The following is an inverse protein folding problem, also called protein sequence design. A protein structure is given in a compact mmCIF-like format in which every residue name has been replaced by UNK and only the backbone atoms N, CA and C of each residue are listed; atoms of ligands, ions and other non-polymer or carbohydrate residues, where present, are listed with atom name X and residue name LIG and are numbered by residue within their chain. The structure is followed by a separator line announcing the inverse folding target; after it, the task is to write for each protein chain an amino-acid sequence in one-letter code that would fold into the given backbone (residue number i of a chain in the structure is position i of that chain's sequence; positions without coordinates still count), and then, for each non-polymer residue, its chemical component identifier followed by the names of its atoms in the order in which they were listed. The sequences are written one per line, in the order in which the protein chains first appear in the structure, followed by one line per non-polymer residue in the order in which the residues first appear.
data_IF_671956587064
#
_entry.id   IF_671956587064
#
_cell.length_a   1.000
_cell.length_b   1.000
_cell.length_c   1.000
_cell.angle_alpha   90.00
_cell.angle_beta   90.00
_cell.angle_gamma   90.00
#
_symmetry.space_group_name_H-M   'P 1'
#
loop_
_entity.id
_entity.type
_entity.pdbx_description
1 polymer ?
#
# COMPACT_ATOMS: atom_id res chain seq x y z
N UNK A 1 -21.55 -9.89 -56.56
CA UNK A 1 -21.03 -11.16 -55.94
C UNK A 1 -19.82 -10.39 -54.51
N UNK A 2 -20.45 -11.13 -53.79
CA UNK A 2 -19.33 -11.36 -52.62
C UNK A 2 -18.34 -12.01 -52.79
N UNK A 3 -17.00 -11.80 -52.04
CA UNK A 3 -16.03 -13.05 -51.41
C UNK A 3 -15.24 -12.63 -50.43
N UNK A 4 -15.22 -12.87 -49.47
CA UNK A 4 -13.99 -12.58 -48.53
C UNK A 4 -13.05 -12.71 -48.27
N UNK A 5 -11.83 -12.55 -47.54
CA UNK A 5 -11.03 -12.80 -46.73
C UNK A 5 -10.58 -11.99 -45.83
N UNK A 6 -10.40 -12.40 -44.59
CA UNK A 6 -9.91 -11.91 -43.04
C UNK A 6 -8.84 -12.69 -42.95
N UNK A 7 -7.51 -13.01 -42.12
CA UNK A 7 -7.31 -12.17 -41.12
C UNK A 7 -6.00 -12.24 -40.94
N UNK A 8 -5.30 -10.91 -40.58
CA UNK A 8 -3.84 -11.11 -40.03
C UNK A 8 -4.16 -10.57 -38.23
N UNK A 9 -3.25 -11.20 -37.23
CA UNK A 9 -3.81 -11.01 -36.17
C UNK A 9 -2.95 -9.67 -35.76
N UNK A 10 -2.82 -9.23 -34.68
CA UNK A 10 -2.79 -8.48 -33.56
C UNK A 10 -1.03 -8.87 -33.25
N UNK A 11 -0.41 -8.07 -33.43
CA UNK A 11 0.88 -8.17 -32.32
C UNK A 11 1.61 -6.55 -31.90
N UNK A 12 0.63 -5.90 -31.00
CA UNK A 12 0.99 -5.03 -30.10
C UNK A 12 2.36 -5.46 -29.26
N UNK A 13 3.84 -5.42 -29.49
CA UNK A 13 5.14 -5.14 -28.82
C UNK A 13 4.58 -4.71 -27.39
N UNK A 14 4.31 -5.46 -26.77
CA UNK A 14 4.59 -5.06 -25.37
C UNK A 14 6.01 -4.45 -25.23
N UNK A 15 6.16 -3.20 -25.36
CA UNK A 15 7.87 -3.03 -24.74
C UNK A 15 7.44 -2.46 -22.99
N UNK A 16 8.82 -3.73 -22.76
CA UNK A 16 9.51 -3.25 -21.06
C UNK A 16 9.02 -2.06 -20.81
N UNK A 17 8.03 -2.09 -20.21
CA UNK A 17 7.90 -0.70 -18.99
C UNK A 17 9.24 -1.26 -18.30
N UNK A 18 10.14 -0.65 -18.19
CA UNK A 18 11.53 0.03 -17.11
C UNK A 18 10.90 1.09 -16.19
N UNK A 19 10.04 -0.17 -14.83
CA UNK A 19 9.36 0.83 -14.24
C UNK A 19 10.55 0.78 -13.46
N UNK A 20 11.49 1.80 -13.32
CA UNK A 20 12.20 2.68 -12.96
C UNK A 20 11.24 3.44 -11.85
N UNK A 21 10.46 2.73 -10.56
CA UNK A 21 9.63 3.42 -9.71
C UNK A 21 11.11 3.81 -8.84
N UNK A 22 11.10 5.60 -9.08
CA UNK A 22 12.61 6.02 -8.33
C UNK A 22 11.86 5.82 -6.98
N UNK A 23 11.52 4.65 -6.13
CA UNK A 23 11.16 4.77 -4.87
C UNK A 23 11.76 5.65 -3.97
N UNK A 24 11.13 6.71 -3.54
CA UNK A 24 11.90 8.33 -2.45
C UNK A 24 12.30 7.41 -1.54
N UNK A 25 13.14 7.72 -0.72
CA UNK A 25 13.63 7.36 0.67
C UNK A 25 12.99 8.45 1.46
N UNK A 26 12.42 8.14 2.38
CA UNK A 26 12.27 8.76 3.75
C UNK A 26 10.80 9.58 3.92
N UNK A 27 10.21 9.55 5.20
CA UNK A 27 9.63 9.04 6.33
C UNK A 27 8.49 8.84 5.81
N UNK A 28 7.32 9.52 5.26
CA UNK A 28 6.36 9.15 4.37
C UNK A 28 6.78 9.18 2.58
N UNK A 29 6.55 8.14 1.71
CA UNK A 29 6.99 8.22 0.67
C UNK A 29 6.16 9.22 -0.56
N UNK A 30 7.29 10.27 -0.22
CA UNK A 30 7.25 11.75 -1.06
C UNK A 30 7.29 11.31 -2.69
N UNK A 31 6.66 10.47 -3.05
CA UNK A 31 6.57 10.42 -4.62
C UNK A 31 6.00 11.75 -5.27
N UNK A 32 6.51 12.10 -5.93
CA UNK A 32 5.73 13.23 -7.28
C UNK A 32 4.04 13.16 -7.43
N UNK A 33 3.47 12.17 -7.32
CA UNK A 33 2.18 11.47 -7.24
C UNK A 33 1.08 11.82 -5.95
N UNK A 34 -0.19 12.13 -6.41
CA UNK A 34 -1.18 12.53 -5.27
C UNK A 34 -0.42 11.16 -4.35
N UNK A 35 -0.05 11.62 -3.34
CA UNK A 35 0.08 10.82 -1.99
C UNK A 35 -1.30 10.20 -1.60
N UNK A 36 -1.26 8.78 -1.84
CA UNK A 36 -2.15 7.92 -0.98
C UNK A 36 -2.56 7.45 -0.09
N UNK A 37 -3.75 6.93 0.81
CA UNK A 37 -3.45 6.52 2.46
C UNK A 37 -3.60 5.44 2.22
N UNK A 38 -3.03 3.98 2.45
CA UNK A 38 -3.34 2.79 2.63
C UNK A 38 -3.92 2.99 3.99
N UNK A 39 -5.32 2.65 4.58
CA UNK A 39 -6.06 2.53 5.84
C UNK A 39 -6.52 1.39 6.16
N UNK A 40 -6.49 0.89 7.64
CA UNK A 40 -7.24 -0.05 8.27
C UNK A 40 -8.42 0.27 9.04
N UNK A 41 -9.43 0.01 8.58
CA UNK A 41 -10.58 0.22 9.17
C UNK A 41 -11.41 -0.64 10.06
N UNK A 42 -11.86 -0.12 11.48
CA UNK A 42 -12.71 -0.98 12.65
C UNK A 42 -14.03 -1.38 11.93
N UNK A 43 -14.71 -2.35 12.52
CA UNK A 43 -15.66 -2.70 11.95
C UNK A 43 -16.87 -1.53 12.35
N UNK A 44 -16.77 -0.27 12.51
CA UNK A 44 -17.22 0.95 12.57
C UNK A 44 -17.26 1.83 11.90
N UNK A 45 -16.06 1.13 10.98
CA UNK A 45 -15.88 2.14 9.61
C UNK A 45 -14.80 3.49 10.05
N UNK A 46 -13.98 3.34 11.31
CA UNK A 46 -13.15 4.37 11.45
C UNK A 46 -11.61 3.60 11.43
N UNK A 47 -10.89 4.90 10.77
CA UNK A 47 -9.51 4.70 10.55
C UNK A 47 -9.11 3.99 12.07
N UNK A 48 -8.38 3.15 11.64
CA UNK A 48 -7.60 2.12 13.04
C UNK A 48 -6.12 2.68 12.63
N UNK A 49 -5.74 2.29 11.79
CA UNK A 49 -3.79 2.52 11.25
C UNK A 49 -3.83 2.84 9.95
N UNK A 50 -3.05 3.47 9.36
CA UNK A 50 -2.65 4.24 8.24
C UNK A 50 -1.15 4.19 7.42
N UNK A 51 -0.77 4.20 6.81
CA UNK A 51 0.54 4.55 6.04
C UNK A 51 0.29 5.42 4.61
N UNK A 52 1.47 5.99 4.27
CA UNK A 52 1.34 6.87 2.98
C UNK A 52 1.97 6.03 1.57
N UNK A 53 1.62 5.74 0.86
CA UNK A 53 1.74 5.46 -0.16
C UNK A 53 2.74 5.88 -1.32
N UNK A 54 3.65 6.34 -2.43
CA UNK A 54 3.95 6.80 -3.15
C UNK A 54 2.59 7.59 -4.23
N UNK A 55 2.11 6.39 -4.40
CA UNK A 55 0.65 6.78 -5.60
C UNK A 55 -0.48 6.18 -5.41
N UNK A 56 -0.97 6.27 -6.28
CA UNK A 56 -2.94 5.62 -6.36
C UNK A 56 -2.54 4.22 -6.60
N UNK A 57 -1.69 3.84 -7.87
CA UNK A 57 -1.13 2.35 -8.31
C UNK A 57 -1.06 1.66 -7.12
N UNK A 58 -0.31 2.04 -6.02
CA UNK A 58 0.59 1.64 -5.02
C UNK A 58 -0.32 1.30 -4.56
N UNK A 59 -0.92 2.37 -3.75
CA UNK A 59 -2.14 1.94 -2.94
C UNK A 59 -3.02 0.94 -3.47
N UNK A 60 -3.46 0.69 -4.50
CA UNK A 60 -5.00 -0.27 -5.01
C UNK A 60 -4.07 -1.25 -5.09
N UNK A 61 -2.87 -1.26 -5.21
CA UNK A 61 -2.21 -2.71 -5.37
C UNK A 61 -2.31 -3.51 -4.23
N UNK A 62 -1.66 -2.91 -3.18
CA UNK A 62 -1.86 -3.06 -1.94
C UNK A 62 -3.13 -3.66 -1.34
N UNK A 63 -3.93 -2.89 -2.00
CA UNK A 63 -5.85 -3.19 -1.30
C UNK A 63 -5.92 -4.49 -2.00
N UNK A 64 -5.83 -4.62 -3.87
CA UNK A 64 -5.75 -6.53 -3.76
C UNK A 64 -5.04 -7.02 -3.41
N UNK A 65 -4.04 -7.16 -2.91
CA UNK A 65 -3.09 -8.00 -2.75
C UNK A 65 -3.71 -8.56 -0.95
N UNK A 66 -4.49 -7.37 -0.21
CA UNK A 66 -5.07 -7.69 1.27
C UNK A 66 -6.42 -8.08 0.78
N UNK A 67 -7.16 -8.20 -0.11
CA UNK A 67 -8.12 -8.46 -0.56
C UNK A 67 -8.24 -10.22 -0.87
N UNK A 68 -6.99 -10.42 -1.32
CA UNK A 68 -6.44 -11.95 -1.73
C UNK A 68 -6.05 -13.12 -0.30
N UNK A 69 -5.77 -12.30 0.46
CA UNK A 69 -4.64 -12.79 1.49
C UNK A 69 -5.76 -13.02 2.99
N UNK A 70 -6.49 -12.45 3.25
CA UNK A 70 -7.70 -12.13 4.29
C UNK A 70 -6.56 -11.99 5.33
N UNK A 71 -5.78 -11.42 5.44
CA UNK A 71 -4.37 -11.61 6.80
C UNK A 71 -4.90 -11.01 7.74
N UNK A 72 -5.76 -9.84 7.81
CA UNK A 72 -5.53 -8.58 8.87
C UNK A 72 -6.46 -8.90 10.16
N UNK A 73 -7.50 -9.73 9.98
CA UNK A 73 -8.51 -10.53 11.18
C UNK A 73 -9.78 -9.49 10.63
N UNK A 74 -10.22 -8.56 11.51
CA UNK A 74 -11.31 -8.30 11.25
C UNK A 74 -11.56 -7.12 10.95
N UNK A 75 -10.49 -6.31 10.55
CA UNK A 75 -10.43 -4.86 10.10
C UNK A 75 -10.30 -4.79 8.65
N UNK A 76 -11.34 -3.90 7.94
CA UNK A 76 -11.38 -3.89 6.60
C UNK A 76 -10.44 -2.74 6.49
N UNK A 77 -10.04 -2.90 4.62
CA UNK A 77 -8.99 -1.66 4.40
C UNK A 77 -9.51 -1.18 3.29
N UNK A 78 -8.63 0.30 2.69
CA UNK A 78 -9.16 0.64 1.71
C UNK A 78 -7.99 1.91 0.91
N UNK A 79 -7.52 2.23 -0.01
CA UNK A 79 -6.94 3.59 -0.58
C UNK A 79 -8.23 4.37 -0.62
N UNK A 80 -7.26 5.47 0.67
CA UNK A 80 -7.80 7.12 1.14
C UNK A 80 -6.90 8.33 -0.10
N UNK A 81 -7.95 9.29 -0.17
CA UNK A 81 -7.26 10.16 -0.18
C UNK A 81 -7.04 11.41 0.68
N UNK A 82 -7.96 10.77 1.80
CA UNK A 82 -7.70 11.94 3.15
C UNK A 82 -7.02 10.99 3.85
N UNK A 83 -6.19 11.84 4.87
CA UNK A 83 -5.03 11.55 5.86
C UNK A 83 -5.93 11.64 7.17
N UNK A 84 -5.98 10.24 7.89
CA UNK A 84 -6.59 10.52 9.09
C UNK A 84 -5.64 10.75 10.48
N UNK A 85 -4.52 11.06 9.86
CA UNK A 85 -2.85 11.29 10.92
C UNK A 85 -3.12 11.99 11.93
N UNK A 86 -4.05 12.91 12.22
CA UNK A 86 -4.48 13.72 13.39
C UNK A 86 -5.12 13.07 14.49
N UNK A 87 -5.42 11.96 14.59
CA UNK A 87 -6.11 10.90 15.19
C UNK A 87 -5.41 9.65 15.44
N UNK A 88 -4.25 9.28 14.52
CA UNK A 88 -3.48 8.74 14.84
C UNK A 88 -2.09 9.06 15.76
N UNK A 89 -1.97 8.95 16.76
CA UNK A 89 -0.92 9.21 18.19
C UNK A 89 0.24 8.64 17.61
N UNK A 90 -0.10 7.10 17.18
CA UNK A 90 1.43 6.46 17.87
C UNK A 90 1.95 6.11 16.32
N UNK A 91 2.90 6.18 16.02
CA UNK A 91 3.67 5.54 14.97
C UNK A 91 4.96 4.22 14.91
N UNK A 92 5.25 3.99 14.09
CA UNK A 92 5.89 3.16 13.65
C UNK A 92 6.86 3.31 12.64
N UNK A 93 7.73 2.38 11.85
CA UNK A 93 7.94 2.52 10.55
C UNK A 93 8.64 0.67 10.23
N UNK A 94 8.72 0.50 9.16
CA UNK A 94 9.18 -0.68 8.86
C UNK A 94 9.42 -0.86 7.25
N UNK A 95 10.58 -1.35 7.23
CA UNK A 95 11.15 -1.51 5.54
C UNK A 95 10.98 -2.73 4.90
N UNK A 96 10.14 -2.97 3.96
CA UNK A 96 10.07 -3.47 2.45
C UNK A 96 11.32 -4.17 2.19
N UNK A 97 12.03 -5.25 2.43
CA UNK A 97 13.17 -5.72 1.57
C UNK A 97 13.02 -5.87 0.57
N UNK A 98 12.04 -5.97 -0.26
CA UNK A 98 11.77 -6.05 -1.69
C UNK A 98 12.00 -4.84 -2.65
N UNK A 99 11.12 -4.03 -2.06
CA UNK A 99 11.07 -2.28 -2.31
C UNK A 99 12.08 -1.69 -1.80
N UNK A 100 13.43 -2.00 -0.93
CA UNK A 100 13.98 -1.19 -0.36
C UNK A 100 13.70 -0.13 0.02
N UNK A 101 11.92 0.26 0.70
CA UNK A 101 11.54 1.49 0.90
C UNK A 101 11.32 1.40 2.39
N UNK A 102 11.22 2.43 3.32
CA UNK A 102 10.40 2.58 4.82
C UNK A 102 9.40 3.09 4.36
N UNK A 103 8.27 2.42 5.19
CA UNK A 103 7.01 2.61 5.44
C UNK A 103 6.58 2.83 6.45
N UNK A 104 6.61 4.27 6.57
CA UNK A 104 5.79 4.96 8.20
C UNK A 104 4.29 4.65 8.17
N UNK A 105 4.18 3.72 10.00
CA UNK A 105 2.28 3.70 9.85
C UNK A 105 2.38 4.90 10.77
N UNK A 106 0.80 5.19 11.23
CA UNK A 106 0.44 5.64 12.24
C UNK A 106 -0.69 4.50 13.00
N UNK A 107 -0.96 4.65 14.07
CA UNK A 107 -1.89 3.71 14.52
C UNK A 107 -2.86 4.76 15.64
N UNK A 108 -3.97 4.07 15.83
CA UNK A 108 -4.65 4.90 16.99
C UNK A 108 -4.67 4.09 18.70
N UNK A 109 -3.69 4.01 18.60
CA UNK A 109 -3.57 3.14 19.89
C UNK A 109 -2.27 2.38 20.03
N UNK A 110 -1.16 1.79 20.97
CA UNK A 110 -0.63 1.34 21.32
C UNK A 110 -0.43 -0.55 21.07
N UNK A 111 -1.47 -1.12 21.15
CA UNK A 111 -1.55 -2.12 21.44
C UNK A 111 -2.07 -2.60 19.69
N UNK A 112 -2.75 -1.46 18.93
CA UNK A 112 -2.86 -2.05 17.78
C UNK A 112 -1.72 -2.05 16.95
N UNK A 113 -0.72 -1.12 17.26
CA UNK A 113 0.62 -0.86 17.07
C UNK A 113 1.20 -1.85 16.58
N UNK A 114 1.53 -2.49 17.96
CA UNK A 114 2.08 -3.65 18.36
C UNK A 114 1.52 -4.89 17.58
N UNK A 115 0.53 -5.46 17.27
CA UNK A 115 -0.02 -6.11 16.61
C UNK A 115 0.11 -6.29 15.25
N UNK A 116 -0.32 -5.07 14.39
CA UNK A 116 0.03 -4.77 13.24
C UNK A 116 1.59 -4.47 12.87
N UNK A 117 2.15 -3.90 13.62
CA UNK A 117 3.56 -4.61 13.28
C UNK A 117 4.20 -5.55 13.84
N UNK A 118 3.94 -6.59 14.51
CA UNK A 118 4.03 -7.77 14.93
C UNK A 118 4.13 -8.44 13.42
N UNK A 119 2.73 -8.52 12.48
CA UNK A 119 2.29 -9.29 11.16
C UNK A 119 2.90 -8.51 10.44
N UNK A 120 3.80 -7.39 10.44
CA UNK A 120 4.43 -6.55 9.44
C UNK A 120 6.31 -7.33 9.17
N UNK A 121 6.37 -7.56 10.35
CA UNK A 121 7.83 -7.87 10.77
C UNK A 121 7.69 -9.49 10.17
N UNK A 122 6.49 -10.02 10.07
CA UNK A 122 6.56 -11.73 9.27
C UNK A 122 7.47 -11.50 7.42
N UNK A 123 7.48 -10.22 7.16
CA UNK A 123 7.73 -9.82 5.29
C UNK A 123 8.71 -8.87 5.49
N UNK A 124 8.58 -7.52 6.25
CA UNK A 124 9.08 -6.35 6.22
C UNK A 124 10.11 -6.33 7.78
N UNK A 125 11.01 -5.72 7.49
CA UNK A 125 12.37 -5.02 9.05
C UNK A 125 11.45 -4.17 9.71
N UNK A 126 11.13 -4.08 10.79
CA UNK A 126 10.86 -3.59 11.71
C UNK A 126 12.22 -1.96 11.99
N UNK A 127 11.96 -1.00 11.35
CA UNK A 127 12.93 0.36 11.44
C UNK A 127 12.98 1.12 12.68
N UNK A 128 12.00 1.35 12.82
CA UNK A 128 11.58 2.05 14.07
C UNK A 128 10.26 1.28 15.12
N UNK A 129 10.18 0.86 16.32
CA UNK A 129 9.04 0.25 16.86
C UNK A 129 7.79 1.57 17.12
N UNK A 130 6.55 0.90 17.95
CA UNK A 130 5.65 1.45 18.03
C UNK A 130 5.98 2.71 19.42
N UNK A 131 5.86 3.82 19.14
CA UNK A 131 6.00 4.99 19.69
C UNK A 131 4.88 6.56 19.96
#
# INVERSE_FOLDING_TARGET
MNFTTRPWLAATVFGTALLNAACSSGPLAQGDGPARHFQYLSPDNQVVAEYSTSDAATCQQHLSNMNRINRHGSEATRCGTASAAARLPVTAQARDARANIDYAFRFNSMDQCKRLMGAIAESATVTRGCQ
#
